data_IF_936530078366
#
_entry.id   IF_936530078366
#
_cell.length_a   1.000
_cell.length_b   1.000
_cell.length_c   1.000
_cell.angle_alpha   90.00
_cell.angle_beta   90.00
_cell.angle_gamma   90.00
#
_symmetry.space_group_name_H-M   'P 1'
#
loop_
_entity.id
_entity.type
_entity.pdbx_description
1 polymer ?
#
# COMPACT_ATOMS: atom_id res chain seq x y z
N UNK A 1 -40.35 10.73 0.14
CA UNK A 1 -38.93 10.89 -0.63
C UNK A 1 -38.35 9.22 -0.35
N UNK A 2 -37.57 8.95 -1.39
CA UNK A 2 -36.61 7.91 -1.02
C UNK A 2 -34.79 7.79 -0.85
N UNK A 3 -34.92 9.66 -0.20
CA UNK A 3 -33.01 10.04 -0.16
C UNK A 3 -33.32 10.53 0.91
N UNK A 4 -32.59 10.73 1.87
CA UNK A 4 -32.08 11.85 2.93
C UNK A 4 -30.45 12.49 2.65
N UNK A 5 -30.82 13.78 2.57
CA UNK A 5 -29.35 15.03 2.11
C UNK A 5 -28.87 15.16 3.86
N UNK A 6 -27.95 15.11 4.07
CA UNK A 6 -27.44 14.88 5.27
C UNK A 6 -26.95 16.33 5.66
N UNK A 7 -26.73 17.24 4.75
CA UNK A 7 -26.75 19.00 5.38
C UNK A 7 -27.21 19.52 3.70
N UNK A 8 -28.07 20.77 4.39
CA UNK A 8 -28.84 21.68 3.22
C UNK A 8 -27.89 22.84 3.95
N UNK A 9 -27.69 24.03 2.65
CA UNK A 9 -26.96 24.80 2.77
C UNK A 9 -27.20 25.96 3.71
N UNK A 10 -26.60 26.44 4.60
CA UNK A 10 -26.56 27.76 5.41
C UNK A 10 -27.42 26.29 6.82
N UNK A 11 -27.45 25.39 7.01
CA UNK A 11 -28.32 24.68 8.20
C UNK A 11 -27.09 24.24 9.46
N UNK A 12 -27.39 24.79 10.14
CA UNK A 12 -26.59 24.91 11.61
C UNK A 12 -26.50 22.91 11.40
N UNK A 13 -24.57 22.54 11.73
CA UNK A 13 -24.64 21.36 12.19
C UNK A 13 -23.98 21.17 13.32
N UNK A 14 -25.07 20.08 14.07
CA UNK A 14 -25.01 19.59 14.99
C UNK A 14 -23.85 18.68 15.43
N UNK A 15 -23.82 18.36 16.89
CA UNK A 15 -22.60 17.12 17.25
C UNK A 15 -23.21 15.65 17.14
N UNK A 16 -24.76 15.82 16.94
CA UNK A 16 -25.13 14.71 16.91
C UNK A 16 -24.97 14.29 15.27
N UNK A 17 -25.24 15.07 14.06
CA UNK A 17 -24.42 15.03 12.96
C UNK A 17 -23.41 14.81 12.62
N UNK A 18 -22.55 15.12 13.06
CA UNK A 18 -21.03 14.73 13.10
C UNK A 18 -20.86 13.83 13.45
N UNK A 19 -21.14 12.86 14.93
CA UNK A 19 -21.40 11.84 15.03
C UNK A 19 -21.89 10.42 14.16
N UNK A 20 -22.68 11.02 13.73
CA UNK A 20 -23.04 10.42 12.24
C UNK A 20 -22.71 9.77 11.58
N UNK A 21 -22.02 11.07 10.64
CA UNK A 21 -20.92 11.05 9.97
C UNK A 21 -19.75 9.80 10.64
N UNK A 22 -19.19 10.12 11.52
CA UNK A 22 -18.06 9.25 12.13
C UNK A 22 -18.23 8.12 12.07
N UNK A 23 -19.81 7.86 12.79
CA UNK A 23 -20.12 6.66 12.69
C UNK A 23 -20.11 5.52 11.10
N UNK A 24 -21.09 6.23 10.12
CA UNK A 24 -20.29 6.36 8.67
C UNK A 24 -19.34 5.82 8.69
N UNK A 25 -18.18 6.84 9.02
CA UNK A 25 -16.74 6.48 8.32
C UNK A 25 -16.21 5.58 9.46
N UNK A 26 -16.66 4.40 9.77
CA UNK A 26 -15.92 3.45 10.96
C UNK A 26 -15.39 3.80 11.79
N UNK A 27 -15.09 4.77 12.18
CA UNK A 27 -14.81 5.71 13.25
C UNK A 27 -15.42 6.27 14.17
N UNK A 28 -16.03 5.08 15.08
CA UNK A 28 -17.03 5.67 16.55
C UNK A 28 -16.25 6.02 17.52
N UNK A 29 -14.94 6.12 17.39
CA UNK A 29 -13.52 6.31 18.41
C UNK A 29 -14.15 8.24 18.34
N UNK A 30 -14.95 8.76 18.06
CA UNK A 30 -14.74 10.38 17.92
C UNK A 30 -16.38 10.73 18.56
N UNK A 31 -16.44 11.52 19.73
CA UNK A 31 -17.85 11.72 19.83
C UNK A 31 -17.94 13.12 20.28
N UNK A 32 -18.56 13.80 19.35
CA UNK A 32 -18.58 15.30 19.41
C UNK A 32 -19.63 15.55 20.51
N UNK A 33 -19.84 16.35 20.98
CA UNK A 33 -20.45 17.56 22.08
C UNK A 33 -21.03 18.91 21.45
N UNK A 34 -22.59 19.18 21.31
CA UNK A 34 -22.98 20.27 21.22
C UNK A 34 -22.44 21.64 21.91
N UNK A 35 -21.85 22.80 21.06
CA UNK A 35 -21.18 23.95 21.81
C UNK A 35 -19.73 23.49 22.47
N UNK A 36 -19.70 21.96 21.81
CA UNK A 36 -17.83 21.95 22.51
C UNK A 36 -16.84 22.87 21.03
N UNK A 37 -15.77 23.40 21.52
CA UNK A 37 -15.22 23.86 21.05
C UNK A 37 -13.96 22.95 20.76
N UNK A 38 -13.63 21.91 19.75
CA UNK A 38 -12.57 21.34 19.53
C UNK A 38 -11.14 21.75 18.69
N UNK A 39 -10.40 21.46 19.90
CA UNK A 39 -8.98 21.97 19.42
C UNK A 39 -8.32 21.40 18.41
N UNK A 40 -6.94 21.48 18.20
CA UNK A 40 -6.17 21.21 17.09
C UNK A 40 -5.59 19.62 17.53
N UNK A 41 -5.63 19.09 19.15
CA UNK A 41 -5.27 17.79 19.05
C UNK A 41 -6.44 17.31 18.75
N UNK A 42 -7.64 17.52 18.65
CA UNK A 42 -8.93 16.97 18.55
C UNK A 42 -9.10 16.38 16.70
N UNK A 43 -8.91 17.57 16.29
CA UNK A 43 -8.84 17.57 14.77
C UNK A 43 -7.44 16.47 14.15
N UNK A 44 -6.33 16.36 14.72
CA UNK A 44 -5.15 15.63 14.77
C UNK A 44 -5.69 13.97 14.99
N UNK A 45 -6.91 13.60 16.50
CA UNK A 45 -7.14 12.42 15.85
C UNK A 45 -8.32 11.94 15.36
N UNK A 46 -8.91 13.20 15.03
CA UNK A 46 -10.05 12.87 13.44
C UNK A 46 -8.90 11.88 12.99
N UNK A 47 -7.92 12.76 11.98
CA UNK A 47 -6.80 12.52 11.05
C UNK A 47 -6.33 11.54 10.89
N UNK A 48 -5.65 10.91 12.07
CA UNK A 48 -5.19 10.13 13.05
C UNK A 48 -6.10 8.36 12.47
N UNK A 49 -7.36 9.06 13.15
CA UNK A 49 -7.83 7.67 12.98
C UNK A 49 -8.65 7.26 11.59
N UNK A 50 -8.82 8.17 10.62
CA UNK A 50 -9.17 7.61 9.16
C UNK A 50 -8.02 7.67 8.54
N UNK A 51 -6.81 8.50 8.43
CA UNK A 51 -5.87 8.26 7.60
C UNK A 51 -4.05 7.62 8.29
N UNK A 52 -3.52 6.51 7.93
CA UNK A 52 -2.08 6.19 8.21
C UNK A 52 -1.20 6.96 8.04
N UNK A 53 -0.20 6.99 8.85
CA UNK A 53 0.84 7.82 8.67
C UNK A 53 1.53 7.55 7.11
N UNK A 54 1.80 8.83 6.42
CA UNK A 54 2.52 9.08 5.09
C UNK A 54 2.19 9.84 4.26
N UNK A 55 2.54 10.06 3.05
CA UNK A 55 2.67 11.39 2.03
C UNK A 55 1.23 10.79 1.66
N UNK A 56 0.32 11.50 1.47
CA UNK A 56 -0.87 12.11 0.94
C UNK A 56 -0.57 12.60 -0.61
N UNK A 57 0.02 13.22 -0.68
CA UNK A 57 0.06 13.99 -1.99
C UNK A 57 1.57 14.24 -2.53
N UNK A 58 2.37 14.43 -3.88
CA UNK A 58 3.21 15.01 -4.01
C UNK A 58 4.50 14.33 -3.53
N UNK A 59 5.39 15.41 -2.92
CA UNK A 59 6.55 15.33 -2.18
C UNK A 59 7.56 14.63 -2.90
N UNK A 60 8.31 14.71 -3.72
CA UNK A 60 8.81 14.26 -4.99
C UNK A 60 10.43 14.15 -4.57
N UNK A 61 11.30 13.93 -4.20
CA UNK A 61 12.62 14.28 -4.24
C UNK A 61 13.42 14.60 -6.03
N UNK A 62 13.90 15.25 -5.53
CA UNK A 62 15.31 15.43 -7.10
C UNK A 62 16.43 16.53 -6.40
N UNK A 63 17.16 16.59 -6.86
CA UNK A 63 18.86 17.31 -6.82
C UNK A 63 18.18 18.96 -7.50
N UNK A 64 19.19 19.53 -6.71
CA UNK A 64 18.90 21.15 -7.40
C UNK A 64 20.02 21.75 -6.48
N UNK A 65 20.86 22.08 -7.19
CA UNK A 65 22.07 23.25 -6.31
C UNK A 65 22.87 22.48 -6.11
N UNK A 66 23.56 21.18 -5.47
CA UNK A 66 23.79 20.46 -4.82
C UNK A 66 23.23 19.81 -3.32
N UNK A 67 21.75 20.12 -3.89
CA UNK A 67 20.74 20.10 -2.29
C UNK A 67 20.05 18.70 -2.80
N UNK A 68 19.19 18.29 -1.83
CA UNK A 68 17.95 17.63 -2.06
C UNK A 68 16.49 18.31 -2.02
N UNK A 69 16.24 18.55 -2.87
CA UNK A 69 14.92 19.36 -2.83
C UNK A 69 13.83 18.17 -3.04
N UNK A 70 12.52 19.10 -1.39
CA UNK A 70 11.10 18.70 -1.63
C UNK A 70 10.43 19.10 -1.92
N UNK A 71 9.63 18.75 -3.22
CA UNK A 71 8.43 19.40 -3.74
C UNK A 71 7.25 19.36 -2.76
N UNK A 72 6.17 20.30 -3.72
CA UNK A 72 5.06 20.82 -3.03
C UNK A 72 3.98 19.82 -2.68
N UNK A 73 3.85 19.06 -1.80
CA UNK A 73 2.80 18.09 -1.31
C UNK A 73 2.73 18.29 0.39
N UNK A 74 1.46 16.73 0.66
CA UNK A 74 1.53 16.62 1.93
C UNK A 74 1.44 15.66 2.68
N UNK A 75 1.80 15.51 3.92
CA UNK A 75 2.05 13.96 4.90
C UNK A 75 0.92 13.96 5.92
N UNK A 76 0.73 12.90 6.59
CA UNK A 76 0.35 12.84 7.56
C UNK A 76 1.42 11.65 8.61
N UNK A 77 1.47 12.53 10.03
CA UNK A 77 2.39 12.04 10.53
C UNK A 77 1.91 10.57 11.77
N UNK A 78 2.23 10.08 12.40
CA UNK A 78 1.50 9.25 12.99
C UNK A 78 0.71 9.47 14.05
N UNK A 79 0.51 10.56 14.77
CA UNK A 79 -0.50 11.28 15.05
C UNK A 79 -1.53 12.12 14.86
N UNK A 80 -1.74 12.28 13.71
CA UNK A 80 -2.75 12.39 12.67
C UNK A 80 -2.11 14.05 12.42
N UNK A 81 -1.30 14.59 12.51
CA UNK A 81 -0.87 15.56 12.05
C UNK A 81 -0.31 15.88 10.39
N UNK A 82 -1.11 16.68 10.29
CA UNK A 82 -1.06 16.97 8.68
C UNK A 82 -0.11 18.03 8.11
N UNK A 83 1.02 17.52 7.69
CA UNK A 83 2.21 18.46 7.02
C UNK A 83 2.11 18.89 5.31
N UNK A 84 2.37 20.27 5.77
CA UNK A 84 2.40 20.90 4.19
C UNK A 84 3.68 21.43 3.33
N UNK A 85 4.05 20.72 2.28
CA UNK A 85 5.25 21.62 1.88
C UNK A 85 4.42 22.29 0.51
N UNK A 86 5.01 23.74 0.24
CA UNK A 86 4.36 24.55 -0.77
C UNK A 86 5.01 24.44 -1.95
N UNK A 87 4.63 25.20 -2.75
CA UNK A 87 4.87 25.23 -4.30
C UNK A 87 6.80 25.67 -4.23
N UNK A 88 7.57 26.30 -3.01
CA UNK A 88 9.14 26.77 -2.98
C UNK A 88 9.23 25.17 -2.69
N UNK A 89 8.90 24.54 -1.84
CA UNK A 89 9.37 23.75 -1.06
C UNK A 89 10.49 23.47 -0.48
N UNK A 90 11.20 22.63 -0.22
CA UNK A 90 12.52 22.51 1.28
C UNK A 90 13.70 21.95 0.14
N UNK A 91 14.61 22.61 0.39
CA UNK A 91 16.30 22.53 0.32
C UNK A 91 16.87 21.94 1.20
N UNK A 92 17.63 20.34 1.43
CA UNK A 92 18.46 19.69 2.23
C UNK A 92 19.66 19.90 1.88
N UNK A 93 20.57 19.60 2.77
CA UNK A 93 22.06 19.16 2.43
C UNK A 93 22.48 17.69 2.50
N UNK A 94 22.96 17.16 2.12
CA UNK A 94 23.17 15.95 1.84
C UNK A 94 24.99 15.64 1.68
N UNK A 95 25.07 14.48 2.36
CA UNK A 95 26.27 14.21 2.44
C UNK A 95 26.70 13.07 0.91
N UNK A 96 27.36 14.02 0.30
CA UNK A 96 27.99 13.32 -1.14
C UNK A 96 28.57 11.86 -1.21
N UNK A 97 28.67 10.94 -1.93
CA UNK A 97 29.19 9.72 -1.89
C UNK A 97 29.04 8.70 -0.91
N UNK A 98 27.97 9.14 0.27
CA UNK A 98 27.02 8.19 1.36
C UNK A 98 25.59 7.65 0.85
N UNK A 99 25.14 7.38 1.17
CA UNK A 99 23.66 7.19 1.67
C UNK A 99 23.07 8.07 2.68
N UNK A 100 22.05 8.87 1.98
CA UNK A 100 21.02 9.79 2.39
C UNK A 100 19.71 9.16 2.46
N UNK A 101 19.24 9.74 3.94
CA UNK A 101 17.74 9.27 3.49
C UNK A 101 16.84 10.59 3.84
N UNK A 102 15.81 10.58 2.82
CA UNK A 102 15.18 11.96 3.24
C UNK A 102 13.75 11.94 3.98
N UNK A 103 13.44 12.35 4.93
CA UNK A 103 12.35 12.12 5.82
C UNK A 103 11.48 13.43 6.97
N UNK A 104 10.33 13.24 6.96
CA UNK A 104 10.11 13.53 7.63
C UNK A 104 9.77 13.15 9.18
N UNK A 105 10.72 14.37 10.23
CA UNK A 105 10.59 14.11 11.51
C UNK A 105 9.85 14.26 12.68
N UNK A 106 8.97 13.64 13.79
CA UNK A 106 8.41 14.71 14.65
C UNK A 106 8.79 15.22 15.89
N UNK A 107 9.12 16.19 16.26
CA UNK A 107 10.20 16.40 17.40
C UNK A 107 8.83 16.45 18.31
N UNK A 108 8.85 15.18 19.44
CA UNK A 108 7.79 14.92 20.31
C UNK A 108 8.19 15.88 21.45
N UNK A 109 9.28 16.55 21.88
CA UNK A 109 9.02 17.17 22.80
C UNK A 109 8.59 18.71 22.44
N UNK A 110 9.16 19.19 21.21
CA UNK A 110 8.85 20.74 20.70
C UNK A 110 7.52 20.43 19.72
N UNK A 111 6.60 19.39 19.59
CA UNK A 111 5.59 19.33 19.11
C UNK A 111 5.47 19.50 17.35
N UNK A 112 6.46 19.63 17.00
CA UNK A 112 7.39 20.01 15.81
C UNK A 112 7.63 19.22 14.53
N UNK A 113 7.20 19.43 13.17
CA UNK A 113 7.36 18.54 12.06
C UNK A 113 8.50 19.01 11.71
N UNK A 114 9.66 18.83 10.80
CA UNK A 114 10.65 18.82 10.28
C UNK A 114 11.28 18.04 9.35
N UNK A 115 11.56 18.50 8.19
CA UNK A 115 12.36 17.74 7.14
C UNK A 115 13.61 17.44 7.58
N UNK A 116 14.00 16.26 7.38
CA UNK A 116 15.36 15.82 7.40
C UNK A 116 16.16 15.20 6.20
N UNK A 117 17.21 15.11 6.33
CA UNK A 117 18.28 14.36 5.33
C UNK A 117 19.22 14.31 6.04
N UNK A 118 19.80 13.03 6.38
CA UNK A 118 20.65 12.41 7.03
C UNK A 118 21.09 10.92 6.62
N UNK A 119 22.65 9.85 6.46
CA UNK A 119 23.00 9.17 6.77
C UNK A 119 22.24 8.38 7.48
N UNK A 120 22.40 8.31 8.52
CA UNK A 120 21.73 7.49 9.24
C UNK A 120 20.05 7.37 8.64
N UNK A 121 19.82 5.73 9.13
CA UNK A 121 18.59 5.18 8.78
C UNK A 121 18.01 5.98 10.23
N UNK A 122 16.34 6.17 9.75
CA UNK A 122 15.44 6.83 10.30
C UNK A 122 14.94 5.61 11.21
N UNK A 123 14.95 5.48 12.26
CA UNK A 123 14.34 4.56 13.24
C UNK A 123 13.05 5.31 14.44
N UNK A 124 12.21 4.34 14.81
CA UNK A 124 10.80 4.68 15.55
C UNK A 124 9.64 4.82 14.91
N UNK A 125 8.83 5.49 15.80
CA UNK A 125 7.40 6.02 14.80
C UNK A 125 7.20 6.92 14.46
N UNK A 126 7.95 8.07 14.76
CA UNK A 126 7.55 9.33 14.78
C UNK A 126 8.03 10.52 13.30
N UNK A 127 7.93 9.30 12.44
CA UNK A 127 8.64 9.78 11.01
C UNK A 127 7.68 9.63 9.94
N UNK A 128 7.81 10.23 8.87
CA UNK A 128 7.17 9.49 7.86
C UNK A 128 8.75 9.27 6.20
N UNK A 129 9.11 8.54 6.05
CA UNK A 129 9.97 8.13 5.13
C UNK A 129 9.46 8.86 3.17
N UNK A 130 9.92 9.47 2.78
CA UNK A 130 10.05 9.93 1.48
C UNK A 130 11.28 9.92 0.43
N UNK A 131 12.18 8.52 0.63
CA UNK A 131 12.82 8.10 -0.27
C UNK A 131 14.75 8.16 0.42
N UNK A 132 15.21 7.97 -0.54
CA UNK A 132 16.97 8.12 -0.22
C UNK A 132 17.41 8.18 -1.28
N UNK A 133 18.90 9.12 -1.24
CA UNK A 133 19.89 9.22 -2.35
C UNK A 133 21.25 8.08 -2.44
N UNK A 134 21.34 7.37 -2.94
CA UNK A 134 22.23 6.75 -2.84
C UNK A 134 23.97 7.16 -2.88
N UNK A 135 25.05 6.38 -3.12
CA UNK A 135 26.10 7.16 -2.81
C UNK A 135 26.64 7.36 -4.86
N UNK A 136 26.08 7.24 -5.45
CA UNK A 136 26.20 7.64 -6.96
C UNK A 136 25.29 8.86 -7.17
N UNK A 137 24.57 9.28 -6.14
CA UNK A 137 23.67 10.35 -6.13
C UNK A 137 22.73 10.24 -6.89
N UNK A 138 21.99 8.61 -7.05
CA UNK A 138 20.99 8.38 -7.58
C UNK A 138 19.52 8.63 -6.42
N UNK A 139 18.59 9.24 -6.92
CA UNK A 139 17.52 9.44 -6.06
C UNK A 139 16.46 8.30 -6.45
N UNK A 140 15.87 7.60 -5.08
CA UNK A 140 14.95 6.90 -5.15
C UNK A 140 13.83 6.77 -4.33
N UNK A 141 13.09 7.72 -4.55
CA UNK A 141 12.00 8.39 -4.21
C UNK A 141 10.84 7.40 -3.93
N UNK A 142 10.90 6.52 -2.89
CA UNK A 142 9.14 5.73 -2.76
C UNK A 142 9.23 6.22 -1.95
N UNK A 143 8.32 7.10 -1.25
CA UNK A 143 7.50 7.43 -0.01
C UNK A 143 6.52 6.53 0.96
N UNK A 144 6.83 6.87 1.53
CA UNK A 144 5.65 5.76 2.41
C UNK A 144 4.53 6.86 2.45
N UNK A 145 3.46 5.51 1.56
CA UNK A 145 2.11 6.53 0.96
C UNK A 145 0.95 6.50 2.28
N UNK A 146 0.11 7.60 2.67
CA UNK A 146 -0.71 7.34 3.79
C UNK A 146 -1.87 6.84 2.90
N UNK A 147 -2.34 5.47 3.99
CA UNK A 147 -3.51 5.03 3.20
C UNK A 147 -4.48 5.26 4.46
N UNK A 148 -6.06 5.54 3.90
CA UNK A 148 -7.05 5.54 4.82
C UNK A 148 -7.51 4.11 5.78
N UNK A 149 -7.28 4.49 7.15
CA UNK A 149 -7.65 3.38 7.53
C UNK A 149 -9.34 2.69 7.37
N UNK A 150 -9.90 3.72 7.66
CA UNK A 150 -11.59 3.16 7.04
C UNK A 150 -11.53 2.53 5.78
N UNK A 151 -11.99 1.09 5.64
CA UNK A 151 -12.17 0.20 5.00
C UNK A 151 -13.33 -0.09 4.49
N UNK A 152 -14.41 0.61 5.01
CA UNK A 152 -16.00 0.77 4.76
C UNK A 152 -16.20 1.84 3.26
N UNK A 153 -15.50 2.78 3.54
CA UNK A 153 -15.84 3.88 2.01
C UNK A 153 -15.26 3.06 0.62
N UNK A 154 -14.87 1.96 0.58
CA UNK A 154 -14.42 1.41 -0.69
C UNK A 154 -13.12 1.58 -1.36
N UNK A 155 -12.14 1.64 -0.91
CA UNK A 155 -10.89 1.72 -1.93
C UNK A 155 -9.74 0.44 -1.52
N UNK A 156 -10.21 -0.74 -2.30
CA UNK A 156 -8.89 -1.90 -2.43
C UNK A 156 -8.78 -2.11 -0.34
N UNK A 157 -9.63 -2.81 0.05
CA UNK A 157 -8.66 -3.74 1.11
C UNK A 157 -8.28 -4.55 0.24
N UNK A 158 -6.52 -4.95 0.62
CA UNK A 158 -6.00 -5.90 0.47
C UNK A 158 -5.06 -6.54 1.87
N UNK A 159 -5.47 -7.67 1.43
CA UNK A 159 -4.77 -8.96 2.09
C UNK A 159 -3.44 -9.58 1.92
N UNK A 160 -2.41 -8.92 2.15
CA UNK A 160 -1.28 -10.41 1.98
C UNK A 160 -0.89 -11.53 2.64
N UNK A 161 -0.94 -12.56 2.22
CA UNK A 161 -0.13 -13.60 2.52
C UNK A 161 1.09 -14.28 1.94
N UNK A 162 2.11 -14.17 2.83
CA UNK A 162 3.04 -15.41 2.20
C UNK A 162 3.44 -16.56 2.35
N UNK A 163 3.50 -17.31 1.53
CA UNK A 163 3.66 -18.63 1.45
C UNK A 163 5.03 -19.24 0.72
N UNK A 164 5.80 -19.77 1.44
CA UNK A 164 6.57 -20.49 1.16
C UNK A 164 6.71 -21.98 0.53
N UNK A 165 6.70 -22.13 -1.06
CA UNK A 165 6.50 -23.04 -1.78
C UNK A 165 7.62 -23.81 -1.40
N UNK A 166 8.33 -24.97 -1.30
CA UNK A 166 9.21 -25.91 -1.36
C UNK A 166 9.15 -26.93 -2.32
N UNK A 167 9.94 -26.98 -3.82
CA UNK A 167 9.54 -27.80 -4.98
C UNK A 167 10.21 -29.31 -4.64
N UNK A 168 9.19 -30.03 -4.19
CA UNK A 168 9.72 -31.65 -4.10
C UNK A 168 10.09 -32.15 -5.76
N UNK A 169 11.41 -31.86 -5.80
CA UNK A 169 11.88 -32.35 -6.92
C UNK A 169 11.36 -34.05 -7.73
N UNK A 170 10.50 -33.88 -8.19
CA UNK A 170 10.64 -35.28 -8.81
C UNK A 170 8.94 -35.83 -8.99
N UNK A 171 8.06 -34.72 -8.51
CA UNK A 171 6.47 -34.95 -8.68
C UNK A 171 6.59 -34.94 -10.81
N UNK A 172 6.48 -36.18 -11.23
CA UNK A 172 5.68 -35.96 -12.71
C UNK A 172 4.24 -36.68 -12.72
N UNK A 173 3.23 -35.37 -12.89
CA UNK A 173 1.57 -36.13 -12.83
C UNK A 173 1.29 -36.51 -11.51
N UNK A 174 1.31 -35.21 -10.47
CA UNK A 174 0.59 -35.41 -9.24
C UNK A 174 -0.69 -34.85 -9.07
N UNK A 175 -1.76 -35.87 -8.70
CA UNK A 175 -3.00 -35.48 -8.82
C UNK A 175 -3.34 -34.22 -8.10
N UNK A 176 -4.52 -33.18 -8.61
CA UNK A 176 -4.72 -31.67 -7.69
C UNK A 176 -4.90 -32.26 -6.10
N UNK A 177 -3.56 -31.97 -5.26
CA UNK A 177 -4.39 -32.04 -3.94
C UNK A 177 -4.41 -30.49 -3.52
N UNK A 178 -5.65 -30.46 -2.37
CA UNK A 178 -5.65 -29.20 -1.50
C UNK A 178 -3.96 -28.66 -0.76
N UNK A 179 -3.28 -28.04 -1.20
CA UNK A 179 -1.95 -27.41 -0.33
C UNK A 179 -2.29 -27.15 0.52
N UNK A 180 -3.29 -25.74 0.93
CA UNK A 180 -3.35 -24.70 1.43
C UNK A 180 -4.84 -24.39 2.27
N UNK A 181 -5.52 -24.37 2.70
CA UNK A 181 -6.71 -23.07 3.00
C UNK A 181 -6.56 -22.03 4.04
N UNK A 182 -6.51 -20.83 3.33
CA UNK A 182 -6.38 -19.27 3.71
C UNK A 182 -7.93 -18.91 4.17
N UNK A 183 -8.24 -18.88 5.56
CA UNK A 183 -9.49 -17.58 5.77
C UNK A 183 -8.80 -17.10 5.57
N UNK A 184 -9.73 -16.16 4.43
CA UNK A 184 -10.01 -14.56 4.43
C UNK A 184 -10.87 -13.86 5.59
N UNK A 185 -9.79 -12.62 6.07
CA UNK A 185 -10.23 -11.67 7.38
C UNK A 185 -11.58 -11.16 6.58
N UNK A 186 -11.92 -10.99 5.42
CA UNK A 186 -12.80 -9.90 4.60
C UNK A 186 -13.40 -10.60 3.66
N UNK A 187 -14.67 -10.09 3.24
CA UNK A 187 -15.80 -10.42 2.64
C UNK A 187 -15.54 -9.82 1.10
N UNK A 188 -15.99 -9.58 -0.41
CA UNK A 188 -16.09 -9.22 -1.18
C UNK A 188 -14.87 -8.83 -1.61
N UNK A 189 -13.68 -9.90 -1.84
CA UNK A 189 -12.50 -9.84 -2.74
C UNK A 189 -13.17 -9.84 -3.91
N UNK A 190 -12.34 -8.90 -4.75
CA UNK A 190 -12.45 -8.93 -6.22
C UNK A 190 -11.49 -9.77 -7.53
N UNK A 191 -10.51 -9.46 -6.52
CA UNK A 191 -9.02 -10.39 -7.09
C UNK A 191 -8.24 -10.46 -6.31
N UNK A 192 -7.41 -11.59 -6.51
CA UNK A 192 -6.11 -11.71 -5.72
C UNK A 192 -4.92 -11.50 -6.98
N UNK A 193 -3.79 -11.08 -6.10
CA UNK A 193 -2.38 -10.91 -6.84
C UNK A 193 -1.66 -11.79 -6.45
N UNK A 194 -1.19 -12.28 -7.24
CA UNK A 194 0.35 -13.39 -6.88
C UNK A 194 1.18 -13.31 -7.66
N UNK A 195 2.53 -13.04 -6.57
CA UNK A 195 3.91 -12.58 -6.72
C UNK A 195 4.71 -13.62 -6.30
N UNK A 196 5.55 -13.97 -6.76
CA UNK A 196 6.32 -14.89 -6.55
C UNK A 196 7.84 -14.42 -6.66
N UNK A 197 9.00 -14.93 -5.75
CA UNK A 197 10.13 -14.58 -5.72
C UNK A 197 11.01 -15.79 -5.79
N UNK A 198 12.04 -16.12 -6.69
CA UNK A 198 13.04 -17.19 -7.04
C UNK A 198 14.19 -17.32 -5.56
N UNK A 199 15.02 -17.89 -5.26
CA UNK A 199 15.78 -17.55 -4.54
C UNK A 199 17.02 -16.98 -5.13
N UNK A 200 16.96 -17.29 -6.08
CA UNK A 200 18.13 -17.57 -7.29
C UNK A 200 18.01 -16.12 -8.25
N UNK A 201 16.94 -15.15 -8.24
CA UNK A 201 16.97 -14.37 -8.43
C UNK A 201 16.04 -13.05 -7.54
N UNK A 202 16.72 -12.37 -6.73
CA UNK A 202 16.23 -11.16 -5.99
C UNK A 202 15.04 -10.17 -6.96
N UNK A 203 14.04 -10.63 -7.49
CA UNK A 203 13.38 -9.55 -7.91
C UNK A 203 12.15 -10.47 -7.62
N UNK A 204 11.09 -9.53 -6.91
CA UNK A 204 9.78 -9.38 -7.06
C UNK A 204 9.05 -9.87 -8.87
N UNK A 205 8.60 -11.11 -9.01
CA UNK A 205 8.05 -11.02 -10.19
C UNK A 205 6.61 -11.12 -10.25
N UNK A 206 5.56 -9.98 -9.94
CA UNK A 206 4.29 -10.46 -10.18
C UNK A 206 3.84 -11.42 -11.25
N UNK A 207 2.96 -12.55 -10.61
CA UNK A 207 3.22 -13.68 -11.43
C UNK A 207 1.27 -13.68 -12.25
N UNK A 208 0.60 -13.06 -11.81
CA UNK A 208 -0.42 -12.97 -12.31
C UNK A 208 -1.68 -12.33 -11.59
N UNK A 209 -2.64 -12.17 -12.14
CA UNK A 209 -3.95 -11.79 -11.11
C UNK A 209 -5.34 -12.62 -11.59
N UNK A 210 -6.04 -13.01 -10.52
CA UNK A 210 -7.31 -13.86 -10.55
C UNK A 210 -8.38 -13.33 -10.01
N UNK A 211 -9.03 -12.65 -11.12
CA UNK A 211 -10.51 -11.99 -10.97
C UNK A 211 -11.68 -13.19 -10.55
N UNK A 212 -12.00 -12.80 -9.37
CA UNK A 212 -13.01 -14.13 -8.42
C UNK A 212 -14.25 -13.92 -8.92
N UNK A 213 -14.82 -12.75 -9.58
CA UNK A 213 -16.26 -12.98 -9.69
C UNK A 213 -16.27 -13.92 -10.96
N UNK A 214 -15.43 -13.38 -12.27
CA UNK A 214 -15.44 -14.27 -13.14
C UNK A 214 -14.38 -15.38 -13.49
N UNK A 215 -13.77 -15.61 -12.58
CA UNK A 215 -12.81 -16.48 -12.89
C UNK A 215 -11.45 -16.70 -13.50
N UNK A 216 -11.87 -15.54 -14.46
CA UNK A 216 -10.98 -14.98 -15.23
C UNK A 216 -9.24 -14.56 -14.59
N UNK A 217 -8.56 -15.71 -15.26
CA UNK A 217 -6.59 -15.28 -14.77
C UNK A 217 -6.20 -14.10 -15.92
N UNK A 218 -5.48 -13.83 -15.33
CA UNK A 218 -4.24 -12.79 -15.96
C UNK A 218 -2.82 -12.96 -15.79
N UNK A 219 -2.14 -13.76 -16.41
CA UNK A 219 -0.60 -13.75 -16.09
C UNK A 219 0.13 -12.60 -16.06
N UNK A 220 1.00 -12.32 -15.85
CA UNK A 220 1.56 -10.99 -15.51
C UNK A 220 3.15 -11.17 -16.12
N UNK A 221 3.37 -11.90 -17.30
CA UNK A 221 4.79 -12.00 -17.85
C UNK A 221 5.38 -10.90 -17.53
N UNK A 222 6.63 -10.73 -17.15
CA UNK A 222 7.55 -9.91 -16.87
C UNK A 222 8.48 -10.66 -17.85
N UNK A 223 8.76 -10.33 -18.91
CA UNK A 223 10.19 -10.88 -19.71
C UNK A 223 11.63 -9.55 -19.38
N UNK A 224 12.26 -10.52 -18.85
CA UNK A 224 13.41 -9.61 -18.06
C UNK A 224 14.30 -9.09 -19.41
N UNK A 225 13.83 -7.97 -18.90
CA UNK A 225 15.31 -6.55 -19.52
C UNK A 225 14.46 -5.34 -19.38
N UNK A 226 14.52 -5.16 -18.23
CA UNK A 226 14.69 -3.44 -17.81
C UNK A 226 13.27 -2.52 -18.62
N UNK A 227 12.62 -3.46 -19.26
CA UNK A 227 11.33 -2.44 -20.16
C UNK A 227 10.20 -2.67 -19.21
N UNK A 228 8.66 -2.43 -18.65
CA UNK A 228 7.57 -1.83 -18.58
C UNK A 228 6.83 -3.61 -18.97
N UNK A 229 6.14 -4.62 -18.54
CA UNK A 229 5.44 -5.11 -18.86
C UNK A 229 5.00 -5.28 -19.83
N UNK A 230 5.47 -6.33 -21.23
CA UNK A 230 4.71 -5.36 -22.38
C UNK A 230 3.97 -6.77 -22.76
N UNK A 231 3.61 -7.51 -22.61
CA UNK A 231 2.24 -8.57 -23.18
C UNK A 231 1.80 -9.26 -21.50
N UNK A 232 0.19 -8.99 -21.33
CA UNK A 232 -0.64 -9.94 -20.42
C UNK A 232 -0.40 -10.83 -21.63
N UNK A 233 -0.51 -11.74 -21.50
CA UNK A 233 -0.75 -12.91 -22.47
C UNK A 233 -2.19 -13.11 -21.51
N UNK A 234 -3.37 -13.38 -21.98
CA UNK A 234 -4.78 -13.80 -21.61
C UNK A 234 -4.72 -14.99 -21.96
N UNK A 235 -4.40 -15.54 -20.90
CA UNK A 235 -5.13 -17.13 -20.57
C UNK A 235 -6.21 -17.19 -20.32
N UNK A 236 -7.39 -16.91 -20.52
CA UNK A 236 -8.60 -17.03 -20.26
C UNK A 236 -8.67 -18.67 -19.48
N UNK A 237 -8.77 -18.92 -18.51
CA UNK A 237 -8.94 -20.10 -18.17
C UNK A 237 -10.42 -19.48 -17.07
N UNK A 238 -11.64 -20.15 -17.43
CA UNK A 238 -12.75 -19.67 -16.80
C UNK A 238 -13.14 -20.66 -15.21
N UNK A 239 -11.76 -21.05 -15.11
CA UNK A 239 -11.80 -22.41 -13.58
C UNK A 239 -10.99 -21.35 -12.87
N UNK A 240 -10.75 -20.29 -12.63
CA UNK A 240 -9.62 -19.73 -11.73
C UNK A 240 -8.82 -20.57 -11.55
N UNK A 241 -7.95 -20.69 -12.58
CA UNK A 241 -6.48 -21.29 -12.77
C UNK A 241 -5.45 -20.59 -12.70
N UNK A 242 -4.74 -20.40 -12.20
CA UNK A 242 -2.98 -19.24 -12.51
C UNK A 242 -2.00 -20.82 -12.73
N UNK A 243 -1.71 -20.88 -13.98
CA UNK A 243 -0.50 -21.31 -14.26
C UNK A 243 0.66 -20.42 -14.21
N UNK A 244 1.11 -20.45 -13.47
CA UNK A 244 2.56 -19.67 -12.96
C UNK A 244 3.35 -20.96 -13.69
N UNK A 245 4.17 -20.17 -15.23
CA UNK A 245 5.10 -21.60 -15.56
C UNK A 245 6.72 -20.28 -14.79
N UNK A 246 7.09 -20.76 -13.84
CA UNK A 246 8.43 -20.42 -14.08
C UNK A 246 9.68 -21.47 -14.50
N UNK A 247 10.16 -20.78 -15.12
CA UNK A 247 11.41 -21.45 -16.05
C UNK A 247 13.26 -21.38 -15.19
N UNK A 248 12.78 -22.30 -14.22
CA UNK A 248 14.14 -22.60 -13.25
C UNK A 248 15.42 -22.49 -14.60
N UNK A 249 16.24 -21.34 -15.06
CA UNK A 249 17.33 -21.37 -15.51
C UNK A 249 17.92 -23.02 -16.51
N UNK A 250 17.25 -23.07 -17.69
CA UNK A 250 18.09 -23.67 -18.66
C UNK A 250 17.89 -25.61 -18.55
N UNK A 251 17.19 -25.38 -20.02
CA UNK A 251 16.59 -27.30 -19.71
C UNK A 251 15.96 -28.07 -19.83
N UNK A 252 14.82 -27.37 -18.76
CA UNK A 252 13.49 -28.28 -18.52
C UNK A 252 12.40 -27.25 -18.27
N UNK A 253 11.54 -27.55 -19.20
CA UNK A 253 10.27 -27.08 -19.28
C UNK A 253 9.31 -27.50 -17.76
N UNK A 254 9.85 -27.33 -16.41
CA UNK A 254 9.01 -27.69 -15.42
C UNK A 254 7.49 -26.63 -15.50
N UNK A 255 6.64 -27.22 -16.18
CA UNK A 255 4.92 -26.03 -15.75
C UNK A 255 5.04 -26.27 -13.93
N UNK A 256 4.83 -25.41 -13.45
CA UNK A 256 4.24 -25.39 -12.40
C UNK A 256 2.72 -24.94 -12.39
N UNK A 257 1.92 -25.37 -12.03
CA UNK A 257 0.67 -24.37 -11.70
C UNK A 257 -0.25 -24.85 -10.34
N UNK A 258 -0.57 -23.48 -10.52
CA UNK A 258 -0.99 -23.41 -8.70
C UNK A 258 -2.70 -22.69 -9.19
N UNK A 259 -3.62 -23.65 -8.59
CA UNK A 259 -5.30 -23.41 -8.95
C UNK A 259 -5.59 -22.94 -7.18
N UNK A 260 -6.31 -21.59 -7.57
CA UNK A 260 -7.05 -20.82 -6.74
C UNK A 260 -8.47 -20.92 -6.67
N UNK A 261 -9.22 -21.44 -5.64
CA UNK A 261 -10.54 -21.63 -5.35
C UNK A 261 -10.78 -20.96 -4.27
N UNK A 262 -11.72 -19.99 -4.45
CA UNK A 262 -12.48 -18.77 -3.17
C UNK A 262 -14.51 -19.77 -2.94
N UNK A 263 -14.08 -20.14 -1.37
CA UNK A 263 -15.16 -21.14 -1.35
C UNK A 263 -16.07 -20.19 -1.19
N UNK A 264 -17.55 -20.50 -0.94
CA UNK A 264 -18.66 -19.48 -0.24
C UNK A 264 -18.28 -18.89 1.14
N UNK A 265 -17.60 -20.01 2.03
CA UNK A 265 -17.31 -19.74 3.15
C UNK A 265 -16.40 -18.84 3.50
N UNK A 266 -15.59 -17.41 2.47
CA UNK A 266 -14.66 -17.01 2.66
C UNK A 266 -13.37 -17.46 3.07
N UNK A 267 -13.20 -19.04 2.42
CA UNK A 267 -11.75 -19.63 2.58
C UNK A 267 -11.48 -19.59 1.23
N UNK A 268 -9.93 -19.09 0.67
CA UNK A 268 -9.22 -19.03 -0.52
C UNK A 268 -8.58 -20.96 -0.08
N UNK A 269 -8.88 -21.66 -0.94
CA UNK A 269 -8.16 -22.55 -1.29
C UNK A 269 -7.02 -22.88 -2.59
N UNK A 270 -5.93 -23.32 -1.93
CA UNK A 270 -4.80 -23.04 -3.00
C UNK A 270 -4.73 -24.75 -3.78
N UNK A 271 -4.78 -25.46 -4.49
CA UNK A 271 -4.70 -27.00 -5.63
C UNK A 271 -3.19 -26.60 -6.03
#
# INVERSE_FOLDING_TARGET
>A
MGYRVNFLDNQTVTALDMNAITEELGSGALSFMDDTLYGVKDLNQISHTLVGKGVSRGMSLSLQDGQVRIAEGSAFMADGKRVEVDQDGVLLDYVSGAVNYVWLYRDVITDFVVPRCTTEEPFGEDFVVLGSISKDGMIDGRPDLAVMKNSFLGLNKMEVYTLEITNGAGAREAEEELFQEIPLTYEGHRCIFVTGTSSHERKNNVCGVVELETGETYGLFGHDKGNAPQYAERQINNEGILTVCWCSSGYYDYQNSLRFELGTDNVLRLY
#
